data_IF_516940530087
#
_entry.id   IF_516940530087
#
_cell.length_a   1.000
_cell.length_b   1.000
_cell.length_c   1.000
_cell.angle_alpha   90.00
_cell.angle_beta   90.00
_cell.angle_gamma   90.00
#
_symmetry.space_group_name_H-M   'P 1'
#
loop_
_entity.id
_entity.type
_entity.pdbx_description
1 polymer ?
#
# COMPACT_ATOMS: atom_id res chain seq x y z
N UNK A 1 51.19 -26.06 46.69
CA UNK A 1 51.58 -25.56 45.03
C UNK A 1 50.23 -24.91 44.78
N UNK A 2 50.22 -23.99 44.40
CA UNK A 2 50.46 -22.86 43.16
C UNK A 2 49.27 -22.73 42.14
N UNK A 3 48.59 -22.06 41.91
CA UNK A 3 49.06 -20.38 40.92
C UNK A 3 47.40 -19.50 40.99
N UNK A 4 48.08 -18.35 41.70
CA UNK A 4 47.13 -17.06 41.23
C UNK A 4 47.16 -16.69 39.84
N UNK A 5 45.86 -16.66 39.33
CA UNK A 5 45.25 -15.63 38.12
C UNK A 5 44.67 -14.43 38.24
N UNK A 6 44.80 -13.32 37.41
CA UNK A 6 44.53 -12.06 37.85
C UNK A 6 43.59 -11.94 36.54
N UNK A 7 42.72 -10.80 37.14
CA UNK A 7 41.62 -10.07 35.97
C UNK A 7 42.34 -9.09 35.05
N UNK A 8 42.33 -9.28 34.08
CA UNK A 8 43.10 -8.16 32.82
C UNK A 8 41.79 -7.37 32.84
N UNK A 9 41.98 -6.03 33.62
CA UNK A 9 41.24 -4.38 32.94
C UNK A 9 41.80 -3.77 31.53
N UNK A 10 40.97 -4.04 30.73
CA UNK A 10 41.34 -3.47 29.05
C UNK A 10 40.51 -1.91 29.34
N UNK A 11 41.54 -0.66 29.64
CA UNK A 11 42.02 0.46 29.37
C UNK A 11 41.59 0.83 28.40
N UNK A 12 40.87 0.94 27.61
CA UNK A 12 40.68 2.05 25.64
C UNK A 12 40.33 3.33 26.13
N UNK A 13 41.25 4.17 26.21
CA UNK A 13 41.25 5.65 26.26
C UNK A 13 41.61 5.43 24.73
N UNK A 14 40.35 6.24 23.78
CA UNK A 14 40.44 6.68 22.61
C UNK A 14 40.19 8.15 22.45
N UNK A 15 41.34 9.08 22.46
CA UNK A 15 41.15 10.61 22.30
C UNK A 15 41.29 10.96 20.95
N UNK A 16 40.32 11.06 19.73
CA UNK A 16 40.18 10.98 18.79
C UNK A 16 39.51 13.03 18.65
N UNK A 17 40.46 14.40 18.52
CA UNK A 17 40.55 15.14 18.09
C UNK A 17 40.45 15.32 16.65
N UNK A 18 38.84 15.83 15.92
CA UNK A 18 39.46 15.56 14.63
C UNK A 18 39.00 17.47 14.46
N UNK A 19 39.44 18.04 14.37
CA UNK A 19 38.90 19.58 14.15
C UNK A 19 38.67 19.27 12.30
N UNK A 20 37.65 19.63 11.62
CA UNK A 20 37.87 19.60 10.58
C UNK A 20 37.09 21.08 10.07
N UNK A 21 37.00 21.88 10.36
CA UNK A 21 36.32 23.20 8.91
C UNK A 21 36.62 22.75 7.86
N UNK A 22 35.06 22.93 7.27
CA UNK A 22 34.87 22.87 5.96
C UNK A 22 33.52 23.05 5.38
N UNK A 23 33.27 24.30 4.46
CA UNK A 23 32.42 24.70 3.56
C UNK A 23 30.58 25.00 3.86
N UNK A 24 30.01 25.92 4.43
CA UNK A 24 28.81 26.43 4.01
C UNK A 24 29.06 26.28 2.59
N UNK A 25 27.50 26.08 2.16
CA UNK A 25 27.14 25.74 0.73
C UNK A 25 25.68 26.56 1.06
N UNK A 26 25.38 27.94 0.54
CA UNK A 26 24.39 28.00 0.18
C UNK A 26 24.18 27.81 -1.09
N UNK A 27 23.46 27.39 -1.18
CA UNK A 27 22.41 26.86 -2.38
C UNK A 27 21.06 27.02 -2.20
N UNK A 28 19.92 28.39 -2.47
CA UNK A 28 18.20 28.48 -2.49
C UNK A 28 18.95 27.66 -3.75
N UNK A 29 17.47 26.77 -3.57
CA UNK A 29 17.12 26.70 -5.22
C UNK A 29 16.25 26.38 -4.46
N UNK A 30 14.88 27.59 -5.03
CA UNK A 30 13.47 27.51 -5.44
C UNK A 30 13.51 26.78 -7.32
N UNK A 31 12.48 25.41 -6.93
CA UNK A 31 11.86 24.86 -8.01
C UNK A 31 10.49 25.04 -7.84
N UNK A 32 10.01 26.67 -7.96
CA UNK A 32 8.38 26.26 -8.77
C UNK A 32 7.92 26.21 -9.62
N UNK A 33 7.81 24.57 -10.07
CA UNK A 33 7.42 24.29 -10.96
C UNK A 33 5.67 24.54 -11.29
N UNK A 34 5.53 25.79 -11.87
CA UNK A 34 4.27 26.32 -12.55
C UNK A 34 4.70 25.33 -13.85
N UNK A 35 3.28 24.11 -13.92
CA UNK A 35 2.98 23.55 -15.10
C UNK A 35 1.41 24.66 -15.24
N UNK A 36 1.84 25.43 -15.45
CA UNK A 36 0.66 26.32 -16.67
C UNK A 36 0.02 25.63 -17.24
N UNK A 37 -1.39 25.07 -16.66
CA UNK A 37 -2.43 24.55 -17.86
C UNK A 37 -3.19 25.85 -18.62
N UNK A 38 -2.56 25.58 -19.80
CA UNK A 38 -3.26 26.62 -21.14
C UNK A 38 -4.27 26.26 -21.39
N UNK A 39 -5.33 27.17 -21.25
CA UNK A 39 -6.56 27.38 -21.93
C UNK A 39 -6.40 27.40 -23.07
N UNK A 40 -7.06 26.18 -23.58
CA UNK A 40 -7.63 25.89 -24.96
C UNK A 40 -8.80 25.74 -24.88
N UNK A 41 -9.58 26.98 -25.82
CA UNK A 41 -10.37 27.12 -26.19
C UNK A 41 -10.55 26.10 -27.59
N UNK A 42 -11.58 25.03 -27.66
CA UNK A 42 -11.93 24.07 -28.74
C UNK A 42 -13.30 24.09 -28.81
N UNK A 43 -13.75 25.70 -29.92
CA UNK A 43 -15.14 25.87 -30.54
C UNK A 43 -15.05 25.01 -31.56
N UNK A 44 -16.13 24.79 -31.60
CA UNK A 44 -17.03 24.22 -33.01
C UNK A 44 -16.69 23.02 -33.60
N UNK A 45 -17.33 21.75 -33.38
CA UNK A 45 -18.38 21.28 -34.55
C UNK A 45 -19.45 20.77 -34.26
N UNK A 46 -20.99 21.27 -34.65
CA UNK A 46 -22.09 20.97 -35.16
C UNK A 46 -22.12 19.78 -36.01
N UNK A 47 -22.51 18.33 -35.92
CA UNK A 47 -23.02 18.02 -36.74
C UNK A 47 -24.56 16.96 -36.14
N UNK A 48 -25.37 17.04 -36.33
CA UNK A 48 -26.61 16.61 -36.12
C UNK A 48 -26.40 15.08 -37.21
N UNK A 49 -26.59 14.39 -37.00
CA UNK A 49 -27.50 12.94 -37.24
C UNK A 49 -28.16 12.62 -36.38
N UNK A 50 -29.64 12.44 -36.94
CA UNK A 50 -30.33 11.38 -35.89
C UNK A 50 -30.33 9.86 -36.51
N UNK A 51 -29.89 8.99 -35.70
CA UNK A 51 -30.19 7.37 -36.29
C UNK A 51 -31.21 7.11 -34.72
N UNK A 52 -32.21 6.34 -35.73
CA UNK A 52 -33.22 6.24 -34.46
C UNK A 52 -32.59 4.53 -34.36
N UNK A 53 -32.05 3.32 -33.94
CA UNK A 53 -31.95 2.65 -33.99
C UNK A 53 -31.97 1.67 -32.70
N UNK A 54 -33.29 0.70 -32.44
CA UNK A 54 -33.49 0.01 -31.48
C UNK A 54 -32.06 -0.86 -31.78
N UNK A 55 -31.95 -1.35 -30.34
CA UNK A 55 -31.02 -2.70 -29.86
C UNK A 55 -30.92 -2.51 -28.56
N UNK A 56 -31.24 -3.87 -27.96
CA UNK A 56 -31.19 -4.39 -26.88
C UNK A 56 -29.93 -4.78 -27.02
N UNK A 57 -28.94 -4.68 -25.80
CA UNK A 57 -27.76 -5.82 -25.92
C UNK A 57 -27.75 -6.00 -24.33
N UNK A 58 -28.06 -7.15 -23.53
CA UNK A 58 -27.49 -7.72 -22.84
C UNK A 58 -26.36 -8.39 -23.19
N UNK A 59 -24.81 -7.60 -22.76
CA UNK A 59 -23.84 -8.99 -22.20
C UNK A 59 -22.39 -7.77 -21.89
N UNK A 60 -22.09 -8.59 -21.31
CA UNK A 60 -20.37 -8.74 -20.62
C UNK A 60 -19.87 -8.29 -20.48
N UNK A 61 -19.48 -8.27 -18.76
CA UNK A 61 -18.49 -7.68 -17.89
C UNK A 61 -17.18 -7.19 -19.01
N UNK A 62 -17.08 -6.05 -18.83
CA UNK A 62 -15.77 -5.64 -18.97
C UNK A 62 -14.81 -6.38 -18.32
N UNK A 63 -13.85 -7.50 -18.93
CA UNK A 63 -12.59 -7.71 -18.72
C UNK A 63 -11.53 -7.01 -18.33
N UNK A 64 -11.61 -6.43 -17.00
CA UNK A 64 -10.42 -5.64 -16.31
C UNK A 64 -9.64 -6.29 -17.58
N UNK A 65 -8.57 -4.89 -18.18
CA UNK A 65 -7.97 -5.41 -18.76
C UNK A 65 -6.35 -4.99 -17.94
N UNK A 66 -5.49 -6.35 -17.72
CA UNK A 66 -4.46 -5.76 -17.09
C UNK A 66 -4.04 -5.32 -17.76
N UNK A 67 -2.91 -4.09 -17.15
CA UNK A 67 -2.03 -3.65 -17.30
C UNK A 67 -0.69 -4.44 -18.03
N UNK A 68 0.63 -4.31 -19.07
CA UNK A 68 1.44 -5.22 -18.53
C UNK A 68 2.11 -5.27 -17.58
N UNK A 69 2.47 -4.81 -16.53
CA UNK A 69 2.62 -4.92 -15.00
C UNK A 69 1.51 -5.54 -14.24
N UNK A 70 0.90 -6.20 -15.06
CA UNK A 70 -0.84 -6.78 -13.95
C UNK A 70 -1.02 -6.29 -13.11
N UNK A 71 -1.12 -4.72 -12.97
CA UNK A 71 -1.74 -3.70 -12.50
C UNK A 71 -3.07 -3.47 -13.06
N UNK A 72 -4.66 -3.01 -12.43
CA UNK A 72 -5.62 -2.37 -13.30
C UNK A 72 -5.06 -1.26 -13.68
N UNK A 73 -5.90 -0.94 -15.09
CA UNK A 73 -5.83 0.44 -15.88
C UNK A 73 -6.02 1.70 -14.53
N UNK A 74 -5.08 2.54 -14.27
CA UNK A 74 -5.43 3.19 -13.75
C UNK A 74 -4.53 3.45 -12.49
N UNK A 75 -3.91 1.95 -12.27
CA UNK A 75 -3.52 1.87 -11.04
C UNK A 75 -2.28 2.75 -10.18
N UNK A 76 -1.20 2.57 -11.68
CA UNK A 76 0.60 2.36 -11.70
C UNK A 76 -0.25 4.59 -11.73
N UNK A 77 -1.12 4.99 -11.33
CA UNK A 77 -1.19 6.71 -11.61
C UNK A 77 -2.08 6.76 -10.07
N UNK A 78 -2.36 5.48 -9.32
CA UNK A 78 -3.20 5.75 -8.04
C UNK A 78 -4.44 6.10 -8.44
N UNK A 79 -4.83 5.82 -9.46
CA UNK A 79 -6.63 6.10 -9.32
C UNK A 79 -7.34 4.55 -9.99
N UNK A 80 -8.04 4.63 -9.00
CA UNK A 80 -8.74 3.65 -9.12
C UNK A 80 -10.38 4.03 -9.37
N UNK A 81 -11.05 3.27 -10.55
CA UNK A 81 -12.01 3.74 -11.22
C UNK A 81 -13.39 3.81 -10.16
N UNK A 82 -13.71 4.96 -10.19
CA UNK A 82 -14.77 5.79 -9.19
C UNK A 82 -13.85 6.49 -8.16
N UNK A 83 -12.80 6.66 -8.20
CA UNK A 83 -11.77 7.25 -6.99
C UNK A 83 -11.65 8.53 -7.98
N UNK A 84 -12.30 9.90 -6.97
CA UNK A 84 -11.32 10.63 -7.74
C UNK A 84 -10.11 11.50 -7.31
N UNK A 85 -9.60 11.18 -6.35
CA UNK A 85 -8.21 11.14 -5.75
C UNK A 85 -7.26 9.80 -5.36
N UNK A 86 -6.09 10.26 -5.30
CA UNK A 86 -4.92 9.16 -5.25
C UNK A 86 -5.19 9.16 -3.75
N UNK A 87 -6.28 9.26 -2.72
CA UNK A 87 -6.17 9.46 -1.42
C UNK A 87 -7.00 8.68 -0.74
N UNK A 88 -6.72 7.95 0.38
CA UNK A 88 -7.97 7.16 1.76
C UNK A 88 -9.30 7.25 1.44
N UNK A 89 -10.06 6.43 1.75
CA UNK A 89 -11.40 7.57 1.92
C UNK A 89 -11.46 8.41 3.22
N UNK A 90 -12.61 9.16 2.82
CA UNK A 90 -12.34 10.59 3.98
C UNK A 90 -11.47 11.49 3.85
N UNK A 91 -10.31 11.19 3.50
CA UNK A 91 -9.15 12.26 2.87
C UNK A 91 -9.19 13.70 2.95
N UNK A 92 -10.54 14.41 2.30
CA UNK A 92 -10.91 15.22 1.96
C UNK A 92 -11.30 15.86 3.53
N UNK A 93 -11.89 14.98 4.43
CA UNK A 93 -12.48 15.65 6.05
C UNK A 93 -11.13 15.72 7.03
N UNK A 94 -9.94 15.34 6.52
CA UNK A 94 -9.29 15.05 7.37
C UNK A 94 -8.82 16.14 7.42
N UNK A 95 -7.84 16.75 8.83
CA UNK A 95 -7.35 17.91 9.23
C UNK A 95 -5.95 18.26 8.05
N UNK A 96 -4.98 19.13 7.82
CA UNK A 96 -3.74 19.09 7.54
C UNK A 96 -2.67 18.24 8.26
N UNK A 97 -2.85 18.10 9.53
CA UNK A 97 -1.95 17.81 10.69
C UNK A 97 -2.38 16.04 10.47
N UNK A 98 -3.76 15.78 10.25
CA UNK A 98 -3.90 14.19 10.45
C UNK A 98 -3.42 13.89 8.80
N UNK A 99 -3.64 14.56 8.11
CA UNK A 99 -2.90 13.71 6.69
C UNK A 99 -1.62 14.17 6.82
N UNK A 100 -0.72 14.51 7.29
CA UNK A 100 0.39 15.08 7.41
C UNK A 100 1.05 13.36 8.17
N UNK A 101 0.37 13.66 9.49
CA UNK A 101 0.85 12.39 10.45
C UNK A 101 0.46 11.39 9.71
N UNK A 102 -0.46 11.10 8.63
CA UNK A 102 -0.73 9.59 8.35
C UNK A 102 0.33 9.32 6.72
N UNK A 103 0.86 10.35 6.45
CA UNK A 103 1.86 10.47 5.16
C UNK A 103 3.20 10.04 5.38
N UNK A 104 3.37 10.60 7.40
CA UNK A 104 4.62 10.03 8.05
C UNK A 104 4.68 8.75 8.63
N UNK A 105 3.36 8.22 8.65
CA UNK A 105 2.72 6.69 9.46
C UNK A 105 3.34 5.55 8.02
N UNK A 106 2.72 6.36 6.92
CA UNK A 106 2.82 5.24 5.77
C UNK A 106 4.13 5.18 5.30
N UNK A 107 5.26 6.49 5.41
CA UNK A 107 6.78 6.48 5.08
C UNK A 107 7.31 5.41 6.00
N UNK A 108 7.19 5.38 6.98
CA UNK A 108 8.04 4.81 8.33
C UNK A 108 7.42 3.35 7.56
N UNK A 109 6.09 3.06 7.58
CA UNK A 109 5.68 1.53 6.93
C UNK A 109 6.06 1.12 5.93
N UNK A 110 6.19 1.81 4.71
CA UNK A 110 7.36 1.47 3.52
C UNK A 110 8.86 1.46 3.92
N UNK A 111 9.41 2.24 4.56
CA UNK A 111 10.76 1.52 5.39
C UNK A 111 10.71 0.78 5.65
N UNK A 112 10.33 0.23 6.83
CA UNK A 112 9.94 -1.36 7.50
C UNK A 112 9.96 -2.47 6.38
N UNK A 113 8.46 -2.40 5.31
CA UNK A 113 8.49 -3.29 4.50
C UNK A 113 9.59 -3.50 2.83
N UNK A 114 10.20 -2.26 3.15
CA UNK A 114 11.50 -2.76 2.69
C UNK A 114 12.68 -3.42 2.56
N UNK A 115 12.99 -2.81 4.20
CA UNK A 115 13.66 -3.79 5.02
C UNK A 115 13.52 -5.25 5.14
N UNK A 116 12.21 -5.07 5.26
CA UNK A 116 11.79 -6.19 5.08
C UNK A 116 12.18 -7.27 3.87
N UNK A 117 11.74 -6.97 2.43
CA UNK A 117 11.84 -7.13 1.34
C UNK A 117 13.16 -7.32 0.95
N UNK A 118 13.67 -6.86 1.43
CA UNK A 118 15.34 -6.74 1.18
C UNK A 118 16.42 -7.82 1.80
N UNK A 119 15.58 -7.95 3.28
CA UNK A 119 16.66 -9.06 4.00
C UNK A 119 16.18 -10.67 3.23
N UNK A 120 14.95 -10.37 2.71
CA UNK A 120 14.68 -11.61 2.07
C UNK A 120 14.69 -11.99 0.02
N UNK A 121 15.51 -11.05 0.08
CA UNK A 121 16.13 -11.13 -1.57
C UNK A 121 15.03 -10.46 -2.20
N UNK A 122 13.83 -9.81 -2.04
CA UNK A 122 12.68 -9.58 -2.58
C UNK A 122 12.74 -7.92 -3.40
N UNK A 123 11.93 -7.85 -4.26
CA UNK A 123 11.62 -6.33 -4.81
C UNK A 123 10.97 -5.23 -4.11
N UNK A 124 11.92 -4.73 -3.50
CA UNK A 124 11.89 -3.42 -2.47
C UNK A 124 10.11 -2.82 -3.40
N UNK A 125 10.62 -2.55 -4.05
CA UNK A 125 9.18 -1.39 -5.13
C UNK A 125 8.14 -1.81 -5.48
N UNK A 126 8.34 -3.19 -5.34
CA UNK A 126 6.55 -4.26 -5.51
C UNK A 126 5.84 -3.85 -4.41
N UNK A 127 6.99 -4.36 -3.58
CA UNK A 127 6.37 -4.47 -1.85
C UNK A 127 6.36 -3.48 -1.42
N UNK A 128 6.66 -2.21 -1.58
CA UNK A 128 6.70 -1.01 -0.81
C UNK A 128 5.07 -0.64 -1.94
N UNK A 129 4.74 -0.70 -2.95
CA UNK A 129 3.41 -0.20 -3.78
C UNK A 129 1.95 -1.33 -3.06
N UNK A 130 2.46 -2.31 -2.65
CA UNK A 130 1.60 -3.09 -2.02
C UNK A 130 1.06 -2.19 -0.91
N UNK A 131 2.17 -1.79 0.13
CA UNK A 131 1.72 -1.54 1.60
C UNK A 131 0.78 0.10 1.03
N UNK A 132 0.98 0.89 0.02
CA UNK A 132 0.31 2.38 -0.12
C UNK A 132 -0.97 1.82 -0.64
N UNK A 133 -1.07 0.77 -1.54
CA UNK A 133 -2.43 0.23 -1.87
C UNK A 133 -3.48 0.25 -0.92
N UNK A 134 -2.98 -0.89 -0.13
CA UNK A 134 -3.54 -1.50 1.13
C UNK A 134 -4.37 -0.58 1.78
N UNK A 135 -3.61 0.57 2.00
CA UNK A 135 -3.53 2.01 3.39
C UNK A 135 -4.56 2.45 2.21
N UNK A 136 -4.26 3.16 1.04
CA UNK A 136 -5.27 3.87 0.25
C UNK A 136 -6.64 3.05 0.10
N UNK A 137 -7.01 1.46 0.33
CA UNK A 137 -8.15 0.84 0.15
C UNK A 137 -8.95 1.29 1.41
N UNK A 138 -8.26 1.96 2.30
CA UNK A 138 -9.25 2.04 3.63
C UNK A 138 -8.47 1.22 4.45
N UNK A 139 -7.74 0.68 4.75
CA UNK A 139 -7.08 -0.40 5.75
C UNK A 139 -6.21 0.29 6.26
N UNK A 140 -5.81 0.46 7.97
CA UNK A 140 -5.40 0.63 8.71
C UNK A 140 -3.65 0.60 8.03
N UNK A 141 -2.93 1.08 8.71
CA UNK A 141 -1.73 1.22 7.45
C UNK A 141 -0.63 -0.21 8.50
N UNK A 142 -0.84 0.28 9.69
CA UNK A 142 0.02 -1.01 10.52
C UNK A 142 -0.53 -2.21 10.49
N UNK A 143 -2.16 -2.19 10.07
CA UNK A 143 -2.67 -3.78 9.09
C UNK A 143 -1.93 -4.07 8.15
N UNK A 144 -1.76 -2.90 7.20
CA UNK A 144 -1.41 -3.49 6.21
C UNK A 144 0.01 -4.26 5.76
N UNK A 145 0.87 -3.32 7.22
CA UNK A 145 2.21 -3.45 7.31
C UNK A 145 2.09 -5.19 7.93
N UNK A 146 1.37 -5.67 9.26
CA UNK A 146 1.67 -6.71 9.40
C UNK A 146 1.07 -8.20 8.50
N UNK A 147 0.12 -7.82 7.72
CA UNK A 147 0.06 -8.83 6.43
C UNK A 147 1.48 -8.90 5.74
N UNK A 148 1.66 -7.75 4.91
CA UNK A 148 3.01 -7.42 3.95
C UNK A 148 4.03 -8.64 4.88
N UNK A 149 4.22 -8.23 6.15
CA UNK A 149 5.79 -8.68 6.70
C UNK A 149 5.21 -9.82 6.95
N UNK A 150 4.21 -10.69 7.09
CA UNK A 150 3.96 -11.94 7.62
C UNK A 150 4.13 -12.83 6.24
N UNK A 151 3.67 -12.59 5.38
CA UNK A 151 3.42 -12.70 4.19
C UNK A 151 5.30 -13.46 3.18
N UNK A 152 5.83 -12.34 3.34
CA UNK A 152 7.05 -12.38 3.46
C UNK A 152 7.93 -13.19 4.52
N UNK A 153 7.44 -13.10 5.45
CA UNK A 153 8.29 -14.03 6.55
C UNK A 153 8.20 -15.52 6.42
N UNK A 154 6.80 -16.21 5.73
CA UNK A 154 6.14 -17.21 5.42
C UNK A 154 6.66 -17.63 3.73
N UNK A 155 7.55 -16.51 3.39
CA UNK A 155 7.96 -17.14 1.99
C UNK A 155 6.84 -17.19 0.38
N UNK A 156 5.48 -16.25 1.06
CA UNK A 156 4.60 -16.42 0.42
C UNK A 156 5.40 -15.53 -1.00
N UNK A 157 4.65 -16.04 -2.22
CA UNK A 157 5.46 -14.88 -3.65
C UNK A 157 4.56 -13.79 -3.83
N UNK A 158 5.12 -12.95 -4.48
CA UNK A 158 4.75 -11.44 -4.14
C UNK A 158 3.21 -11.59 -4.87
N UNK A 159 3.43 -11.69 -6.08
CA UNK A 159 1.98 -12.38 -6.75
C UNK A 159 0.70 -12.67 -5.86
N UNK A 160 1.00 -13.37 -5.45
CA UNK A 160 0.02 -13.89 -4.61
C UNK A 160 0.02 -12.97 -3.29
N UNK A 161 0.50 -12.31 -2.66
CA UNK A 161 0.67 -11.33 -1.70
C UNK A 161 -0.44 -10.00 -2.33
N UNK A 162 -0.06 -9.64 -3.72
CA UNK A 162 -0.82 -8.94 -4.74
C UNK A 162 -1.65 -8.96 -4.53
N UNK A 163 -2.89 -10.72 -5.01
CA UNK A 163 -4.26 -10.86 -5.06
C UNK A 163 -4.43 -10.91 -3.65
N UNK A 164 -3.81 -11.60 -2.85
CA UNK A 164 -4.55 -11.45 -1.50
C UNK A 164 -4.76 -9.78 -0.80
N UNK A 165 -3.91 -9.03 -1.66
CA UNK A 165 -3.80 -7.21 -1.05
C UNK A 165 -5.07 -7.15 -2.16
N UNK A 166 -5.42 -7.44 -2.90
CA UNK A 166 -6.62 -7.10 -3.96
C UNK A 166 -7.67 -7.29 -3.57
N UNK A 167 -7.82 -8.65 -3.00
CA UNK A 167 -9.47 -9.36 -2.26
C UNK A 167 -9.91 -8.81 -1.18
N UNK A 168 -8.42 -8.36 -0.12
CA UNK A 168 -8.66 -7.96 0.95
C UNK A 168 -8.88 -6.13 1.11
N UNK A 169 -8.74 -5.52 -0.18
CA UNK A 169 -8.96 -3.93 -0.38
C UNK A 169 -10.45 -3.62 -1.03
N UNK A 170 -10.39 -4.92 -1.61
CA UNK A 170 -11.80 -5.18 -2.77
C UNK A 170 -13.01 -5.07 -1.27
N UNK A 171 -12.77 -6.15 -0.47
CA UNK A 171 -13.93 -7.20 -0.16
C UNK A 171 -14.26 -6.56 1.73
N UNK A 172 -12.94 -5.92 2.11
CA UNK A 172 -12.75 -5.68 3.38
C UNK A 172 -13.89 -4.42 3.65
N UNK A 173 -14.15 -3.56 2.64
CA UNK A 173 -14.96 -2.28 2.91
C UNK A 173 -16.04 -2.02 3.66
N UNK A 174 -16.88 -3.45 4.11
CA UNK A 174 -18.28 -3.25 4.42
C UNK A 174 -18.36 -4.66 5.43
N UNK A 175 -16.69 -4.80 6.30
CA UNK A 175 -16.95 -5.97 7.30
C UNK A 175 -15.77 -5.21 8.21
N UNK A 176 -15.56 -6.29 9.44
CA UNK A 176 -14.97 -5.77 10.06
C UNK A 176 -13.36 -6.20 9.63
N UNK A 177 -12.67 -5.49 9.65
CA UNK A 177 -11.42 -5.60 9.01
C UNK A 177 -10.19 -6.48 10.04
N UNK A 178 -10.68 -6.44 11.45
CA UNK A 178 -9.93 -7.19 12.24
C UNK A 178 -9.76 -8.32 12.47
N UNK A 179 -10.96 -9.10 12.09
CA UNK A 179 -11.55 -10.25 12.27
C UNK A 179 -10.95 -10.85 10.81
N UNK A 180 -10.71 -10.01 9.96
CA UNK A 180 -10.55 -10.19 8.29
C UNK A 180 -8.81 -10.98 8.15
N UNK A 181 -7.99 -9.75 9.33
CA UNK A 181 -6.81 -10.22 9.04
C UNK A 181 -5.94 -10.77 10.15
N UNK A 182 -7.00 -11.12 11.24
CA UNK A 182 -6.33 -11.67 12.14
C UNK A 182 -6.54 -13.38 11.58
N UNK A 183 -7.75 -13.81 10.83
CA UNK A 183 -8.09 -14.75 10.00
C UNK A 183 -6.64 -15.60 8.97
N UNK A 184 -6.55 -14.23 7.96
CA UNK A 184 -5.71 -14.02 7.03
C UNK A 184 -4.30 -14.74 7.35
N UNK A 185 -3.68 -13.61 8.37
CA UNK A 185 -2.52 -13.95 9.38
C UNK A 185 -2.50 -15.48 9.99
N UNK A 186 -3.63 -15.90 10.41
CA UNK A 186 -3.35 -17.28 10.83
C UNK A 186 -3.46 -18.45 9.68
N UNK A 187 -4.45 -17.90 8.62
CA UNK A 187 -4.05 -18.82 7.36
C UNK A 187 -2.78 -18.53 7.04
N UNK A 188 -1.91 -18.07 6.97
CA UNK A 188 -0.57 -17.38 6.59
C UNK A 188 0.87 -18.38 7.49
N UNK A 189 0.05 -18.26 9.03
CA UNK A 189 1.18 -19.10 9.70
C UNK A 189 1.04 -20.17 10.19
N UNK A 190 -0.14 -20.73 9.27
CA UNK A 190 -0.78 -22.41 9.34
C UNK A 190 0.13 -22.90 7.49
N UNK A 191 1.20 -21.56 6.58
CA UNK A 191 1.26 -22.43 5.93
C UNK A 191 -0.10 -22.31 4.49
N UNK A 192 -0.86 -22.10 4.94
CA UNK A 192 -1.89 -22.03 3.86
C UNK A 192 -1.66 -20.92 2.72
N UNK A 193 -1.07 -21.85 0.79
CA UNK A 193 -0.80 -20.66 0.11
C UNK A 193 -1.90 -20.81 -0.74
N UNK A 194 -1.92 -19.97 -1.42
CA UNK A 194 -2.33 -19.58 -2.90
C UNK A 194 -3.64 -19.85 -2.94
N UNK A 195 -4.63 -20.36 -3.53
CA UNK A 195 -5.32 -20.36 -4.18
C UNK A 195 -6.66 -21.06 -2.90
N UNK A 196 -6.18 -21.68 -2.13
CA UNK A 196 -6.42 -22.23 -0.50
C UNK A 196 -6.99 -21.03 0.40
N UNK A 197 -5.96 -20.43 0.40
CA UNK A 197 -5.66 -19.23 1.07
C UNK A 197 -6.69 -18.29 0.30
N UNK A 198 -6.97 -17.74 -0.78
CA UNK A 198 -7.75 -17.06 -1.23
C UNK A 198 -9.27 -17.49 -1.09
N UNK A 199 -9.42 -18.49 -1.43
CA UNK A 199 -11.32 -18.87 -0.65
C UNK A 199 -11.36 -19.16 0.61
N UNK A 200 -10.47 -19.63 1.72
CA UNK A 200 -10.68 -19.28 2.76
C UNK A 200 -10.91 -17.46 3.22
N UNK A 201 -9.90 -16.61 2.41
CA UNK A 201 -10.51 -15.19 2.65
C UNK A 201 -11.40 -14.89 2.42
N UNK A 202 -11.64 -15.40 1.08
CA UNK A 202 -13.32 -15.23 0.60
C UNK A 202 -14.22 -15.77 1.81
N UNK A 203 -14.31 -16.77 1.96
CA UNK A 203 -15.33 -17.50 3.23
C UNK A 203 -15.43 -16.65 4.09
N UNK A 204 -14.34 -16.10 4.61
CA UNK A 204 -14.56 -15.47 5.56
C UNK A 204 -14.80 -13.92 5.73
N UNK A 205 -15.01 -13.51 4.02
CA UNK A 205 -15.60 -12.55 3.89
C UNK A 205 -16.84 -12.07 3.53
N UNK A 206 -17.39 -13.26 3.02
CA UNK A 206 -18.35 -13.84 2.74
C UNK A 206 -19.34 -14.44 4.45
N UNK A 207 -18.98 -14.71 5.19
CA UNK A 207 -19.51 -15.08 6.82
C UNK A 207 -19.50 -13.77 7.38
N UNK A 208 -18.19 -12.83 7.33
CA UNK A 208 -18.43 -11.52 7.72
C UNK A 208 -19.57 -11.25 7.56
N UNK A 209 -20.42 -11.02 6.22
CA UNK A 209 -21.67 -10.68 5.92
C UNK A 209 -21.39 -8.45 6.10
N UNK A 210 -22.47 -8.33 4.94
CA UNK A 210 -22.34 -6.36 5.51
C UNK A 210 -22.86 -6.13 6.77
N UNK A 211 -22.02 -5.90 7.61
CA UNK A 211 -22.89 -5.46 8.91
C UNK A 211 -23.70 -4.37 9.22
N UNK A 212 -23.92 -3.82 8.34
CA UNK A 212 -25.13 -2.63 8.05
C UNK A 212 -26.06 -2.60 8.89
N UNK A 213 -26.68 -4.09 9.69
CA UNK A 213 -27.86 -4.01 10.38
C UNK A 213 -27.45 -4.01 11.85
N UNK A 214 -26.43 -3.84 12.60
CA UNK A 214 -26.18 -3.58 13.98
C UNK A 214 -25.58 -2.19 14.09
N UNK A 215 -25.69 -1.39 13.22
CA UNK A 215 -24.83 -0.06 12.94
C UNK A 215 -25.90 0.83 13.49
N UNK A 216 -27.20 0.38 13.25
CA UNK A 216 -28.72 1.42 13.25
C UNK A 216 -29.90 0.92 13.99
N UNK A 217 -29.29 0.11 15.15
CA UNK A 217 -30.51 -0.15 16.19
C UNK A 217 -29.68 0.31 17.66
#
# INVERSE_FOLDING_TARGET
LTVDARPHQGQGQGNGQGLGNGNANQTANDNANENAFEDRDDDQDKDKDKDKGRGKNKNKGKGLKKSEDGVPYGWSQGLKKGWKDSFPPGWSKKSDDEKEEWMDRLERAKDKVKEKARDNERDENKIEILIEYLSRMGIDIEDAEDIIIKGIDEDIPDEELKDINVMVGEKAKDVDFKKVKEEVLENIKKGVKSEELMKKIEKVLDDAGPDWWEFWK
#
